data_IF_536296128410
#
_entry.id   IF_536296128410
#
_cell.length_a   1.000
_cell.length_b   1.000
_cell.length_c   1.000
_cell.angle_alpha   90.00
_cell.angle_beta   90.00
_cell.angle_gamma   90.00
#
_symmetry.space_group_name_H-M   'P 1'
#
loop_
_entity.id
_entity.type
_entity.pdbx_description
1 polymer ?
#
# COMPACT_ATOMS: atom_id res chain seq x y z
N UNK A 1 -28.92 17.75 -6.30
CA UNK A 1 -28.16 17.77 -5.61
C UNK A 1 -27.89 16.36 -4.85
N UNK A 2 -26.91 15.44 -5.93
CA UNK A 2 -26.57 14.04 -5.35
C UNK A 2 -25.18 14.32 -4.26
N UNK A 3 -26.05 13.91 -2.99
CA UNK A 3 -24.93 13.79 -1.74
C UNK A 3 -24.19 12.42 -1.94
N UNK A 4 -22.92 12.43 -2.36
CA UNK A 4 -22.19 11.46 -2.09
C UNK A 4 -21.36 11.42 -1.11
N UNK A 5 -22.41 10.50 -0.24
CA UNK A 5 -22.17 10.42 1.06
C UNK A 5 -21.75 9.49 1.22
N UNK A 6 -20.46 8.77 0.27
CA UNK A 6 -19.56 7.50 0.28
C UNK A 6 -18.87 7.15 1.35
N UNK A 7 -19.62 7.13 2.36
CA UNK A 7 -19.02 6.25 3.31
C UNK A 7 -18.07 4.85 2.70
N UNK A 8 -16.83 4.71 3.06
CA UNK A 8 -15.70 4.18 2.65
C UNK A 8 -14.84 3.23 3.61
N UNK A 9 -14.99 1.39 3.99
CA UNK A 9 -14.47 1.04 4.28
C UNK A 9 -13.40 0.39 3.74
N UNK A 10 -12.21 0.10 4.02
CA UNK A 10 -10.73 -0.03 3.67
C UNK A 10 -10.02 -1.28 4.29
N UNK A 11 -9.09 -2.28 3.76
CA UNK A 11 -8.74 -3.11 4.41
C UNK A 11 -7.24 -2.59 3.84
N UNK A 12 -6.13 -2.40 5.13
CA UNK A 12 -4.98 -1.95 5.39
C UNK A 12 -4.33 -3.52 5.19
N UNK A 13 -3.45 -3.89 4.53
CA UNK A 13 -2.93 -5.24 4.59
C UNK A 13 -1.35 -4.90 5.02
N UNK A 14 -0.48 -5.48 5.45
CA UNK A 14 0.96 -5.43 6.31
C UNK A 14 0.93 -3.70 7.26
N UNK A 15 1.06 -3.85 8.47
CA UNK A 15 1.05 -3.04 9.54
C UNK A 15 2.07 -2.88 9.85
N UNK A 16 3.44 -2.32 8.91
CA UNK A 16 4.88 -2.08 9.48
C UNK A 16 4.64 -0.83 9.78
N UNK A 17 5.56 -0.13 8.89
CA UNK A 17 6.33 1.69 9.11
C UNK A 17 5.43 2.19 7.54
N UNK A 18 5.03 1.22 6.23
CA UNK A 18 4.46 2.06 5.45
C UNK A 18 2.98 1.81 6.19
N UNK A 19 2.28 0.92 6.56
CA UNK A 19 0.74 0.18 6.77
C UNK A 19 0.63 1.64 7.79
N UNK A 20 1.61 1.75 8.95
CA UNK A 20 1.52 2.64 9.99
C UNK A 20 1.06 4.19 9.21
N UNK A 21 1.77 4.16 7.90
CA UNK A 21 1.35 5.53 7.57
C UNK A 21 -0.02 5.19 6.34
N UNK A 22 -0.25 4.23 5.83
CA UNK A 22 -1.18 4.07 5.22
C UNK A 22 -2.42 4.10 6.36
N UNK A 23 -2.55 3.76 7.82
CA UNK A 23 -3.63 3.84 8.66
C UNK A 23 -4.03 5.28 9.01
N UNK A 24 -2.13 5.78 9.32
CA UNK A 24 -2.72 7.41 9.75
C UNK A 24 -3.52 8.17 8.79
N UNK A 25 -2.75 8.36 7.27
CA UNK A 25 -3.52 8.94 6.55
C UNK A 25 -5.19 8.53 5.91
N UNK A 26 -5.61 7.43 5.95
CA UNK A 26 -6.81 7.22 5.87
C UNK A 26 -8.07 7.45 6.49
N UNK A 27 -7.63 6.99 7.90
CA UNK A 27 -8.21 7.78 9.26
C UNK A 27 -8.69 9.03 9.22
N UNK A 28 -7.79 9.96 8.93
CA UNK A 28 -7.84 11.43 8.45
C UNK A 28 -8.83 11.79 7.68
N UNK A 29 -9.23 11.25 6.59
CA UNK A 29 -9.84 11.21 5.46
C UNK A 29 -11.44 11.08 6.09
N UNK A 30 -12.51 12.24 5.59
CA UNK A 30 -13.77 12.20 6.05
C UNK A 30 -14.78 11.76 5.33
N UNK A 31 -14.37 10.99 4.14
CA UNK A 31 -14.47 9.10 3.25
C UNK A 31 -14.34 8.34 3.75
N UNK A 32 -13.53 7.98 4.70
CA UNK A 32 -13.55 6.82 5.16
C UNK A 32 -14.30 6.44 6.50
N UNK A 33 -15.18 5.47 6.79
CA UNK A 33 -15.23 5.33 7.88
C UNK A 33 -14.96 4.38 8.64
N UNK A 34 -14.28 3.28 7.83
CA UNK A 34 -13.99 1.95 8.79
C UNK A 34 -12.55 1.69 8.01
N UNK A 35 -11.59 1.24 8.88
CA UNK A 35 -10.03 1.19 8.28
C UNK A 35 -9.92 -0.58 9.22
N UNK A 36 -9.84 -1.94 8.81
CA UNK A 36 -9.20 -2.89 8.97
C UNK A 36 -8.34 -3.01 8.90
N UNK A 37 -7.00 -2.81 9.64
CA UNK A 37 -5.75 -3.11 9.95
C UNK A 37 -5.43 -4.50 10.27
N UNK A 38 -4.59 -5.24 8.89
CA UNK A 38 -4.81 -6.63 8.90
C UNK A 38 -3.14 -6.98 8.99
N UNK A 39 -2.04 -8.05 9.88
CA UNK A 39 -1.87 -8.53 9.84
C UNK A 39 -1.15 -9.83 10.57
N UNK A 40 -0.25 -10.48 10.00
CA UNK A 40 -0.08 -11.79 10.75
C UNK A 40 0.57 -11.73 12.56
N UNK A 41 1.43 -10.12 12.72
CA UNK A 41 1.72 -9.85 13.85
C UNK A 41 0.40 -8.90 14.34
N UNK A 42 -0.32 -9.52 14.98
CA UNK A 42 -1.56 -8.82 15.99
C UNK A 42 -1.01 -7.95 16.38
N UNK A 43 0.29 -8.14 17.04
CA UNK A 43 0.81 -7.32 18.47
C UNK A 43 1.23 -6.11 17.43
N UNK A 44 2.36 -6.07 17.57
CA UNK A 44 2.95 -5.18 16.01
C UNK A 44 1.41 -3.92 15.55
N UNK A 45 0.55 -4.82 14.93
CA UNK A 45 -0.94 -4.02 14.29
C UNK A 45 -1.43 -3.36 15.02
N UNK A 46 -1.62 -3.95 16.72
CA UNK A 46 -2.45 -3.26 17.67
C UNK A 46 -1.44 -1.92 18.45
N UNK A 47 -0.35 -1.89 18.28
CA UNK A 47 0.42 -0.75 18.69
C UNK A 47 0.60 -0.25 17.46
N UNK A 48 0.55 -0.12 16.32
CA UNK A 48 0.72 1.00 15.32
C UNK A 48 -0.83 1.76 15.23
N UNK A 49 -1.75 0.73 15.31
CA UNK A 49 -3.35 1.17 15.56
C UNK A 49 -3.44 2.32 16.52
N UNK A 50 -3.50 1.55 17.71
CA UNK A 50 -2.99 2.53 19.47
C UNK A 50 -2.28 3.72 19.07
N UNK A 51 -1.40 3.97 18.43
CA UNK A 51 -0.16 5.12 17.75
C UNK A 51 -1.00 6.10 17.11
N UNK A 52 -2.08 5.67 16.27
CA UNK A 52 -2.73 6.20 15.44
C UNK A 52 -4.14 6.82 16.17
N UNK A 53 -4.56 6.04 17.21
CA UNK A 53 -5.20 6.70 18.07
C UNK A 53 -6.84 7.16 17.81
N UNK A 54 -7.00 6.55 16.34
CA UNK A 54 -8.70 6.53 16.01
C UNK A 54 -9.33 5.20 16.33
N UNK A 55 -10.99 5.64 16.22
CA UNK A 55 -12.21 4.62 16.46
C UNK A 55 -12.35 4.43 15.12
N UNK A 56 -12.14 4.71 14.14
CA UNK A 56 -12.07 3.94 12.76
C UNK A 56 -11.38 2.73 12.33
N UNK A 57 -10.42 2.55 13.44
CA UNK A 57 -9.45 0.94 13.32
C UNK A 57 -10.10 -0.18 13.95
N UNK A 58 -10.17 -1.04 13.12
CA UNK A 58 -10.12 -2.59 14.09
C UNK A 58 -9.10 -3.30 13.33
N UNK A 59 -8.48 -3.75 14.11
CA UNK A 59 -7.22 -4.75 13.72
C UNK A 59 -7.52 -6.01 13.82
N UNK A 60 -7.37 -7.03 12.53
CA UNK A 60 -7.24 -8.52 12.68
C UNK A 60 -5.76 -9.00 12.13
N UNK A 61 -6.20 -10.26 12.25
CA UNK A 61 -4.81 -11.45 11.81
C UNK A 61 -5.37 -11.73 10.50
N UNK A 62 -4.15 -11.80 9.78
CA UNK A 62 -4.27 -12.33 8.27
C UNK A 62 -2.80 -12.88 7.72
N UNK A 63 -2.59 -14.11 7.45
CA UNK A 63 -1.96 -14.95 6.95
C UNK A 63 -2.25 -14.42 4.63
N UNK A 64 -1.46 -13.84 4.56
CA UNK A 64 -1.93 -13.41 2.85
C UNK A 64 -1.41 -14.50 2.23
N UNK A 65 -0.28 -15.90 2.22
CA UNK A 65 0.00 -17.12 1.70
C UNK A 65 -0.98 -18.23 2.45
N UNK A 66 -1.99 -17.74 3.19
CA UNK A 66 -3.02 -18.75 3.35
C UNK A 66 -4.09 -17.58 2.52
N UNK A 67 -4.65 -18.47 1.23
CA UNK A 67 -5.42 -17.73 -0.11
C UNK A 67 -6.97 -17.86 0.73
N UNK A 68 -7.85 -19.20 1.30
CA UNK A 68 -8.68 -19.11 1.94
C UNK A 68 -8.78 -18.29 2.81
N UNK A 69 -7.88 -17.92 4.24
CA UNK A 69 -7.93 -17.11 5.05
C UNK A 69 -8.40 -15.38 4.27
N UNK A 70 -7.41 -15.16 3.17
CA UNK A 70 -7.05 -13.91 2.57
C UNK A 70 -8.26 -13.75 2.10
N UNK A 71 -9.00 -14.47 1.06
CA UNK A 71 -10.03 -13.98 0.11
C UNK A 71 -11.09 -14.20 1.16
N UNK A 72 -11.65 -15.00 2.54
CA UNK A 72 -12.62 -14.79 4.04
C UNK A 72 -12.04 -13.24 4.29
N UNK A 73 -10.83 -12.80 4.39
CA UNK A 73 -10.99 -12.26 5.06
C UNK A 73 -11.79 -10.45 4.31
N UNK A 74 -11.01 -10.32 2.89
CA UNK A 74 -11.58 -9.64 1.74
C UNK A 74 -12.49 -9.77 1.33
N UNK A 75 -13.48 -10.58 1.41
CA UNK A 75 -15.21 -10.94 1.34
C UNK A 75 -15.95 -9.96 2.35
N UNK A 76 -15.26 -9.63 3.61
CA UNK A 76 -15.85 -8.57 4.77
C UNK A 76 -16.68 -7.41 4.56
N UNK A 77 -17.02 -7.25 3.15
CA UNK A 77 -17.96 -6.06 2.52
C UNK A 77 -16.41 -5.10 1.97
N UNK A 78 -15.51 -4.74 1.63
CA UNK A 78 -14.50 -3.66 1.55
C UNK A 78 -14.30 -3.21 0.34
N UNK A 79 -14.32 -1.52 0.30
CA UNK A 79 -14.49 -0.94 -1.35
C UNK A 79 -13.47 -1.04 -1.85
N UNK A 80 -12.33 -1.06 -1.09
CA UNK A 80 -10.74 -1.25 -1.47
C UNK A 80 -9.76 -2.15 -0.55
N UNK A 81 -8.79 -2.04 -1.25
CA UNK A 81 -7.57 -3.13 0.00
C UNK A 81 -6.13 -2.13 -0.25
N UNK A 82 -5.34 -1.72 0.54
CA UNK A 82 -4.62 -0.53 0.55
C UNK A 82 -3.77 -1.24 1.32
N UNK A 83 -2.15 -2.08 0.76
CA UNK A 83 -1.27 -2.89 0.75
C UNK A 83 0.25 -2.32 0.94
N UNK A 84 0.50 -2.13 2.34
CA UNK A 84 1.90 -2.24 1.95
C UNK A 84 2.85 -3.48 2.57
N UNK A 85 2.30 -4.72 1.73
CA UNK A 85 3.09 -5.68 2.50
C UNK A 85 4.40 -5.47 1.72
N UNK A 86 5.28 -6.61 2.01
CA UNK A 86 6.63 -7.01 1.44
C UNK A 86 6.15 -7.47 0.23
N UNK A 87 7.05 -7.21 -0.97
CA UNK A 87 7.05 -7.43 -2.11
C UNK A 87 6.75 -9.14 -2.21
N UNK A 88 7.65 -10.06 -1.60
CA UNK A 88 7.35 -11.61 -2.28
C UNK A 88 5.61 -11.75 -1.85
N UNK A 89 5.19 -11.12 -1.00
CA UNK A 89 3.46 -11.52 -0.66
C UNK A 89 2.54 -10.73 -1.55
N UNK A 90 2.89 -9.69 -2.49
CA UNK A 90 1.95 -9.01 -3.26
C UNK A 90 1.27 -9.76 -4.10
N UNK A 91 1.89 -11.01 -4.69
CA UNK A 91 1.24 -11.51 -5.78
C UNK A 91 0.11 -12.40 -4.81
N UNK A 92 0.15 -12.92 -4.09
CA UNK A 92 -0.89 -13.73 -3.39
C UNK A 92 -2.03 -13.24 -3.14
N UNK A 93 -1.25 -11.62 -1.99
CA UNK A 93 -2.73 -10.84 -2.15
C UNK A 93 -3.60 -10.62 -2.99
N UNK A 94 -2.87 -9.96 -4.61
CA UNK A 94 -3.32 -9.65 -5.52
C UNK A 94 -4.29 -10.43 -5.83
N UNK A 95 -3.98 -11.92 -6.02
CA UNK A 95 -4.37 -13.04 -6.09
C UNK A 95 -6.15 -13.46 -5.49
N UNK A 96 -5.64 -13.41 -4.27
CA UNK A 96 -7.04 -13.15 -3.20
C UNK A 96 -8.18 -11.97 -3.83
N UNK A 97 -7.48 -10.86 -3.68
CA UNK A 97 -8.04 -10.12 -4.12
C UNK A 97 -9.15 -10.02 -5.45
N UNK A 98 -8.89 -10.29 -6.45
CA UNK A 98 -9.34 -10.58 -7.48
C UNK A 98 -10.36 -12.03 -7.42
N UNK A 99 -10.12 -12.62 -6.62
CA UNK A 99 -10.90 -13.78 -6.67
C UNK A 99 -11.99 -12.80 -5.49
N UNK A 100 -11.61 -12.13 -4.59
CA UNK A 100 -12.89 -11.92 -3.50
C UNK A 100 -13.64 -10.61 -4.49
N UNK A 101 -13.03 -10.29 -5.66
CA UNK A 101 -13.62 -9.09 -6.48
C UNK A 101 -13.35 -7.66 -5.64
N UNK A 102 -12.95 -7.63 -5.14
CA UNK A 102 -12.17 -5.51 -4.83
C UNK A 102 -10.91 -5.31 -5.16
N UNK A 103 -11.15 -4.17 -5.40
CA UNK A 103 -10.20 -3.50 -5.82
C UNK A 103 -8.84 -3.19 -4.96
N UNK A 104 -7.21 -3.21 -5.62
CA UNK A 104 -6.42 -3.50 -5.11
C UNK A 104 -5.46 -2.48 -5.04
N UNK A 105 -4.44 -2.07 -4.15
CA UNK A 105 -3.34 -1.39 -4.58
C UNK A 105 -2.33 -1.14 -3.29
N UNK A 106 -1.24 -1.17 -4.53
CA UNK A 106 0.06 -1.36 -2.85
C UNK A 106 0.75 -0.38 -3.81
N UNK A 107 2.46 -0.68 -2.79
CA UNK A 107 3.59 0.53 -3.12
C UNK A 107 4.66 -0.72 -3.24
N UNK A 108 4.51 -2.00 -3.42
CA UNK A 108 5.73 -3.08 -3.64
C UNK A 108 5.85 -3.91 -4.85
N UNK A 109 4.89 -4.49 -5.64
CA UNK A 109 4.62 -5.52 -6.54
C UNK A 109 5.96 -5.15 -7.28
N UNK A 110 5.99 -6.83 -7.58
CA UNK A 110 7.45 -6.96 -8.73
C UNK A 110 7.01 -6.91 -9.62
N UNK A 111 7.82 -5.92 -10.30
CA UNK A 111 8.21 -5.82 -11.56
C UNK A 111 8.28 -6.91 -13.22
N UNK A 112 9.24 -8.11 -12.09
CA UNK A 112 8.79 -9.59 -13.27
C UNK A 112 7.08 -9.92 -13.37
N UNK A 113 6.84 -9.98 -12.17
CA UNK A 113 4.94 -10.53 -11.83
C UNK A 113 3.95 -9.93 -12.07
N UNK A 114 3.87 -8.20 -12.20
CA UNK A 114 3.43 -7.29 -12.09
C UNK A 114 1.89 -7.43 -13.10
N UNK A 115 2.37 -8.38 -14.25
CA UNK A 115 1.06 -8.50 -15.47
C UNK A 115 0.83 -9.56 -15.60
N UNK A 116 1.30 -10.62 -14.85
CA UNK A 116 0.86 -12.64 -14.50
C UNK A 116 -0.54 -12.37 -14.38
N UNK A 117 -1.13 -11.55 -13.37
CA UNK A 117 -2.72 -11.57 -13.20
C UNK A 117 -3.61 -10.78 -14.02
N UNK A 118 -2.97 -10.29 -15.32
CA UNK A 118 -3.83 -9.10 -16.00
C UNK A 118 -5.11 -9.39 -16.40
N UNK A 119 -5.07 -10.65 -16.90
CA UNK A 119 -6.20 -12.00 -17.55
C UNK A 119 -7.02 -12.41 -16.40
N UNK A 120 -6.55 -12.67 -15.40
CA UNK A 120 -7.87 -12.68 -14.34
C UNK A 120 -8.36 -11.31 -13.38
N UNK A 121 -7.86 -10.35 -13.34
CA UNK A 121 -8.24 -9.11 -12.66
C UNK A 121 -9.53 -8.39 -14.00
N UNK A 122 -8.95 -8.50 -15.10
CA UNK A 122 -10.44 -7.59 -16.24
C UNK A 122 -11.09 -9.32 -16.28
N UNK A 123 -10.58 -9.95 -16.01
CA UNK A 123 -12.31 -10.99 -15.93
C UNK A 123 -12.92 -10.96 -14.92
N UNK A 124 -12.25 -10.51 -13.69
CA UNK A 124 -12.88 -10.49 -12.26
C UNK A 124 -13.76 -9.18 -12.63
N UNK A 125 -13.33 -7.92 -13.58
CA UNK A 125 -13.69 -6.87 -13.18
C UNK A 125 -12.65 -5.77 -12.40
N UNK A 126 -11.41 -6.49 -11.27
CA UNK A 126 -11.17 -5.99 -10.62
C UNK A 126 -9.82 -5.21 -11.18
N UNK A 127 -10.32 -3.97 -10.66
CA UNK A 127 -8.40 -2.89 -10.77
C UNK A 127 -7.49 -3.11 -9.66
N UNK A 128 -6.16 -3.46 -10.16
CA UNK A 128 -5.01 -3.51 -9.42
C UNK A 128 -4.54 -2.09 -9.90
N UNK A 129 -3.74 -1.29 -9.09
CA UNK A 129 -2.72 -0.40 -8.82
C UNK A 129 -1.47 -0.44 -8.17
N UNK A 130 -0.49 -1.24 -8.80
CA UNK A 130 0.59 -1.20 -8.17
C UNK A 130 1.27 -0.22 -8.40
N UNK A 131 2.32 0.13 -7.23
CA UNK A 131 3.50 1.38 -6.85
C UNK A 131 3.30 2.64 -6.64
N UNK A 132 2.26 2.32 -5.85
CA UNK A 132 2.04 3.86 -4.84
C UNK A 132 2.49 4.34 -4.64
N UNK A 133 4.01 4.36 -4.26
CA UNK A 133 4.65 4.98 -3.31
C UNK A 133 5.58 6.06 -3.91
N UNK A 134 6.74 6.34 -3.00
CA UNK A 134 7.70 7.49 -3.33
C UNK A 134 8.53 6.70 -4.57
N UNK A 135 9.39 5.72 -4.70
CA UNK A 135 10.19 5.30 -5.38
C UNK A 135 10.33 4.28 -5.76
N UNK A 136 8.95 2.94 -6.43
CA UNK A 136 8.03 3.33 -7.21
C UNK A 136 6.75 4.08 -7.36
N UNK A 137 6.20 5.18 -7.32
CA UNK A 137 5.05 5.95 -7.53
C UNK A 137 4.96 7.36 -8.12
N UNK A 138 5.49 7.98 -7.05
CA UNK A 138 5.47 9.41 -6.79
C UNK A 138 6.51 9.96 -8.33
N UNK A 139 8.09 9.21 -8.22
CA UNK A 139 9.10 9.26 -9.44
C UNK A 139 8.00 9.50 -10.45
N UNK A 140 7.24 7.90 -11.14
CA UNK A 140 7.25 7.83 -12.42
C UNK A 140 5.61 8.58 -12.86
N UNK A 141 4.77 9.28 -11.86
CA UNK A 141 3.98 10.54 -11.54
C UNK A 141 4.24 11.58 -12.29
N UNK A 142 5.58 11.81 -11.73
CA UNK A 142 5.94 13.05 -12.49
C UNK A 142 6.72 12.97 -13.32
N UNK A 143 7.40 11.86 -13.79
CA UNK A 143 8.00 11.57 -15.44
C UNK A 143 6.93 11.70 -16.44
N UNK A 144 5.85 10.95 -15.67
CA UNK A 144 4.80 11.15 -16.84
C UNK A 144 3.89 12.61 -16.76
N UNK A 145 4.19 13.11 -16.32
CA UNK A 145 3.61 14.27 -15.83
C UNK A 145 4.24 15.73 -17.12
N UNK A 146 6.11 15.11 -16.69
CA UNK A 146 6.96 16.04 -17.29
C UNK A 146 6.65 15.67 -19.25
N UNK A 147 6.79 14.09 -19.53
CA UNK A 147 6.60 14.01 -20.38
C UNK A 147 4.92 14.50 -21.58
N UNK A 148 3.91 14.91 -20.72
CA UNK A 148 2.98 15.22 -21.36
C UNK A 148 3.36 16.23 -21.47
N UNK A 149 4.51 17.33 -21.38
CA UNK A 149 4.75 18.62 -21.55
C UNK A 149 5.54 18.92 -23.15
N UNK A 150 6.53 17.89 -23.55
CA UNK A 150 6.71 17.76 -24.31
C UNK A 150 6.35 17.12 -25.73
N UNK A 151 6.97 17.48 -26.75
CA UNK A 151 6.82 16.81 -27.98
C UNK A 151 7.64 15.40 -28.30
N UNK A 152 8.18 15.78 -27.41
CA UNK A 152 9.64 14.15 -27.48
C UNK A 152 9.94 13.73 -26.72
N UNK A 153 10.59 13.12 -25.59
CA UNK A 153 11.11 12.54 -24.41
C UNK A 153 12.45 11.93 -25.16
N UNK A 154 13.43 12.09 -24.89
CA UNK A 154 14.85 11.57 -25.33
C UNK A 154 15.55 10.73 -24.02
N UNK A 155 14.90 10.58 -22.31
CA UNK A 155 14.90 10.11 -21.58
C UNK A 155 14.33 10.48 -20.57
N UNK A 156 14.93 10.09 -19.51
CA UNK A 156 14.62 9.95 -17.92
C UNK A 156 15.87 9.76 -16.90
N UNK A 157 16.40 10.58 -15.96
CA UNK A 157 16.93 10.20 -15.27
C UNK A 157 16.65 10.92 -13.74
N UNK A 158 16.48 10.09 -12.78
CA UNK A 158 15.47 10.13 -11.87
C UNK A 158 16.65 9.30 -10.60
N UNK A 159 17.16 10.18 -9.53
CA UNK A 159 17.32 9.82 -8.12
C UNK A 159 16.55 10.26 -7.12
N UNK A 160 16.47 9.06 -6.43
CA UNK A 160 16.23 9.03 -5.28
C UNK A 160 16.62 8.58 -4.05
N UNK A 161 16.56 9.10 -2.59
CA UNK A 161 16.47 8.20 -1.88
C UNK A 161 16.29 9.02 -0.30
N UNK A 162 16.41 7.74 0.75
CA UNK A 162 15.76 8.38 2.19
C UNK A 162 17.36 9.16 2.89
N UNK A 163 17.21 9.90 3.42
CA UNK A 163 18.66 9.91 4.22
C UNK A 163 18.64 10.66 5.35
N UNK A 164 19.24 10.32 6.41
CA UNK A 164 18.90 11.26 7.80
C UNK A 164 19.16 12.69 7.88
N UNK A 165 18.28 13.15 8.58
CA UNK A 165 18.72 15.07 8.16
C UNK A 165 20.00 15.40 8.95
N UNK A 166 20.96 15.89 8.25
CA UNK A 166 21.94 16.68 8.76
C UNK A 166 21.68 17.40 10.15
N UNK A 167 23.11 16.94 10.89
CA UNK A 167 22.68 17.82 12.51
C UNK A 167 21.54 16.99 13.55
N UNK A 168 21.44 15.31 12.72
CA UNK A 168 20.57 14.85 13.61
C UNK A 168 21.25 13.40 14.21
N UNK A 169 20.97 12.80 15.37
CA UNK A 169 21.42 11.47 16.09
C UNK A 169 21.93 10.51 14.62
N UNK A 170 20.73 10.84 13.64
CA UNK A 170 20.55 9.81 12.62
C UNK A 170 21.47 9.90 11.57
N UNK A 171 22.15 11.31 11.52
CA UNK A 171 23.40 11.64 10.18
C UNK A 171 25.00 10.88 11.10
N UNK A 172 24.63 11.33 12.54
CA UNK A 172 26.20 11.54 13.35
C UNK A 172 26.41 9.67 13.18
N UNK A 173 27.27 9.07 12.12
CA UNK A 173 27.10 8.13 12.09
C UNK A 173 28.25 7.81 11.07
N UNK A 174 29.20 6.75 11.09
CA UNK A 174 30.29 6.47 10.20
C UNK A 174 29.90 6.12 8.69
N UNK A 175 28.75 5.80 8.56
CA UNK A 175 28.25 6.12 7.16
C UNK A 175 27.17 6.80 6.72
N UNK A 176 26.82 7.57 7.71
CA UNK A 176 25.75 9.04 7.54
C UNK A 176 24.63 8.75 6.66
N UNK A 177 24.38 7.03 7.50
CA UNK A 177 22.63 6.00 6.88
C UNK A 177 22.18 5.29 7.90
N UNK A 178 20.71 5.61 8.14
CA UNK A 178 20.18 4.69 8.88
C UNK A 178 19.18 3.84 7.87
N UNK A 179 19.35 2.30 8.78
CA UNK A 179 18.72 1.40 7.55
C UNK A 179 16.97 1.77 8.00
N UNK A 180 16.33 2.09 7.00
CA UNK A 180 14.71 2.55 7.20
C UNK A 180 14.26 1.11 6.91
N UNK A 181 14.26 0.57 5.63
CA UNK A 181 13.37 -0.23 5.32
C UNK A 181 14.39 -1.49 4.87
N UNK A 182 13.26 -2.55 4.47
CA UNK A 182 13.89 -4.20 4.17
C UNK A 182 14.02 -4.21 2.40
N UNK A 183 14.95 -4.68 1.64
CA UNK A 183 15.16 -4.84 0.60
C UNK A 183 15.77 -6.78 0.42
N UNK A 184 14.55 -7.06 0.69
CA UNK A 184 14.96 -8.73 -0.07
C UNK A 184 15.36 -8.98 -1.25
#
# INVERSE_FOLDING_TARGET
MISWECSMKVLVLGIGKMGYGLLKDLTSQPQIDEVVAADINIVQAKRFADRVGSDKIEVQTCDVTNKQEAVRLMNEGFDVIASALPRPFCDAAVAAAIEAGVGYADVAASFATIFDQDKAARKAGVTVVPHIGLDIGIDRVLCGVGARKLDKVEGFRVWCGGFPQKGTPGYHNPIRYKISWYWP
#
